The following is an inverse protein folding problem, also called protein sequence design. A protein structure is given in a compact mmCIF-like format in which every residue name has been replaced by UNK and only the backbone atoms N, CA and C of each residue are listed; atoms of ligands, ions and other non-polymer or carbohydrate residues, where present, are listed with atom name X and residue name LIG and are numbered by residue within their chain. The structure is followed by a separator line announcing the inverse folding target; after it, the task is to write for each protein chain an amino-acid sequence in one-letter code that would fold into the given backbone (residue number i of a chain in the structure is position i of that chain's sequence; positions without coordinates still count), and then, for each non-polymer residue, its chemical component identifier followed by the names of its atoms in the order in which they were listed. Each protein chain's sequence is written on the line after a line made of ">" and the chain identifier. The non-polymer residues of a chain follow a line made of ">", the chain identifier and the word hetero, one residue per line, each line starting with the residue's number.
data_IF_478678943401
#
_entry.id   IF_478678943401
#
_cell.length_a   1.000
_cell.length_b   1.000
_cell.length_c   1.000
_cell.angle_alpha   90.00
_cell.angle_beta   90.00
_cell.angle_gamma   90.00
#
_symmetry.space_group_name_H-M   'P 1'
#
loop_
_entity.id
_entity.type
_entity.pdbx_description
1 polymer ?
#
# COMPACT_ATOMS: atom_id res chain seq x y z
N UNK A 1 5.83 21.30 -6.18
CA UNK A 1 4.46 19.94 -6.64
C UNK A 1 4.98 18.80 -5.26
N UNK A 2 4.14 18.42 -4.98
CA UNK A 2 3.52 17.67 -3.72
C UNK A 2 3.63 16.27 -4.02
N UNK A 3 5.07 15.49 -3.46
CA UNK A 3 5.65 14.17 -3.73
C UNK A 3 4.50 13.33 -3.53
N UNK A 4 4.63 12.78 -4.43
CA UNK A 4 3.30 11.08 -4.05
C UNK A 4 3.75 10.53 -3.12
N UNK A 5 3.35 9.96 -2.31
CA UNK A 5 3.04 8.90 -0.93
C UNK A 5 2.79 8.27 -0.67
N UNK A 6 3.73 7.20 -1.07
CA UNK A 6 3.39 5.82 -0.94
C UNK A 6 3.68 5.12 0.46
N UNK A 7 2.75 4.79 1.07
CA UNK A 7 2.52 3.62 2.52
C UNK A 7 2.88 2.03 1.88
N UNK A 8 3.91 1.32 2.26
CA UNK A 8 4.62 0.14 2.06
C UNK A 8 4.13 -0.62 3.52
N UNK A 9 3.70 -1.41 3.36
CA UNK A 9 2.75 -2.63 4.98
C UNK A 9 4.09 -3.75 4.21
N UNK A 10 4.45 -4.44 5.69
CA UNK A 10 5.00 -5.51 5.62
C UNK A 10 6.20 -5.77 5.25
N UNK A 11 6.89 -4.43 5.14
CA UNK A 11 8.52 -4.54 4.56
C UNK A 11 9.57 -5.20 5.61
N UNK A 12 10.23 -6.03 4.88
CA UNK A 12 11.41 -6.39 5.30
C UNK A 12 12.66 -5.09 4.74
N UNK A 13 14.08 -5.43 5.35
CA UNK A 13 14.82 -4.50 5.40
C UNK A 13 15.66 -4.65 3.60
N UNK A 14 15.33 -5.87 2.78
CA UNK A 14 15.58 -5.84 2.00
C UNK A 14 14.56 -5.05 0.98
N UNK A 15 13.41 -5.49 0.95
CA UNK A 15 12.30 -4.28 0.27
C UNK A 15 13.00 -2.93 -0.02
N UNK A 16 13.13 -2.18 1.37
CA UNK A 16 13.51 -0.64 1.74
C UNK A 16 15.28 -0.53 0.76
N UNK A 17 16.20 -1.59 0.98
CA UNK A 17 17.05 -1.38 -0.21
C UNK A 17 16.68 -1.54 -1.62
N UNK A 18 15.93 -1.96 -2.16
CA UNK A 18 15.82 -2.24 -3.30
C UNK A 18 14.70 -1.14 -4.45
N UNK A 19 14.03 -0.83 -3.13
CA UNK A 19 12.86 0.16 -3.49
C UNK A 19 13.39 1.88 -3.71
N UNK A 20 14.21 1.78 -2.32
CA UNK A 20 14.80 3.23 -2.56
C UNK A 20 16.16 3.14 -3.16
N UNK A 21 16.74 2.37 -4.30
CA UNK A 21 17.15 2.25 -5.17
C UNK A 21 16.65 3.39 -6.18
N UNK A 22 16.06 2.49 -6.98
CA UNK A 22 14.87 2.70 -7.96
C UNK A 22 14.32 4.21 -7.86
N UNK A 23 13.66 4.64 -6.11
CA UNK A 23 13.17 5.68 -6.16
C UNK A 23 13.55 6.95 -6.40
N UNK A 24 15.57 6.40 -6.24
CA UNK A 24 16.31 7.40 -6.34
C UNK A 24 15.93 8.42 -8.31
N UNK A 25 15.27 7.71 -9.11
CA UNK A 25 14.73 7.59 -10.33
C UNK A 25 13.87 8.62 -10.36
N UNK A 26 12.51 8.08 -9.28
CA UNK A 26 11.06 8.44 -9.40
C UNK A 26 10.87 9.36 -8.28
N UNK A 27 11.48 9.46 -7.06
CA UNK A 27 11.37 10.14 -5.96
C UNK A 27 10.01 10.24 -5.76
N UNK A 28 9.60 9.25 -5.55
CA UNK A 28 8.24 9.23 -4.23
C UNK A 28 8.72 9.45 -2.75
N UNK A 29 7.68 9.86 -2.15
CA UNK A 29 7.88 9.61 -0.24
C UNK A 29 7.16 8.55 -0.15
N UNK A 30 8.09 7.38 -0.09
CA UNK A 30 8.14 6.10 0.77
C UNK A 30 8.18 6.14 2.10
N UNK A 31 6.72 5.31 2.67
CA UNK A 31 6.76 5.44 4.06
C UNK A 31 6.38 3.51 4.16
N UNK A 32 7.83 3.13 4.60
CA UNK A 32 7.66 1.48 5.38
C UNK A 32 7.47 1.23 6.24
N UNK A 33 6.09 0.56 6.81
CA UNK A 33 5.54 -0.27 7.94
C UNK A 33 6.09 -2.08 8.25
N UNK A 34 6.75 -2.18 8.79
CA UNK A 34 7.25 -3.65 8.93
C UNK A 34 5.81 -4.47 9.61
N UNK A 35 4.78 -3.88 10.00
CA UNK A 35 3.20 -4.41 9.72
C UNK A 35 2.60 -4.90 8.65
N UNK A 36 1.89 -5.88 9.00
CA UNK A 36 1.21 -6.12 7.85
C UNK A 36 0.19 -5.09 8.07
N UNK A 37 -1.01 -4.80 6.75
CA UNK A 37 -2.41 -3.70 6.59
C UNK A 37 -2.83 -4.11 7.32
N UNK A 38 -3.79 -3.92 8.33
CA UNK A 38 -5.26 -4.30 9.07
C UNK A 38 -6.10 -3.24 9.62
N UNK A 39 -6.93 -3.43 9.50
CA UNK A 39 -8.13 -2.67 10.35
C UNK A 39 -7.21 -1.67 11.75
N UNK A 40 -6.48 -2.34 12.43
CA UNK A 40 -5.62 -1.91 13.75
C UNK A 40 -4.55 -0.55 13.09
N UNK A 41 -4.01 -0.37 11.78
CA UNK A 41 -2.89 0.25 11.67
C UNK A 41 -3.15 1.29 9.84
N UNK A 42 -4.86 0.69 9.24
CA UNK A 42 -5.22 1.43 8.27
C UNK A 42 -5.18 3.23 8.36
N UNK A 43 -5.58 3.65 9.81
CA UNK A 43 -5.28 5.14 10.02
C UNK A 43 -3.99 5.59 9.49
N UNK A 44 -2.51 4.57 9.09
CA UNK A 44 -1.53 5.44 8.69
C UNK A 44 -1.50 5.80 7.03
N UNK A 45 -2.54 5.20 6.79
CA UNK A 45 -3.03 5.78 5.24
C UNK A 45 -3.56 7.07 4.83
N UNK A 46 -4.43 7.66 6.12
CA UNK A 46 -4.58 9.00 5.77
C UNK A 46 -4.05 9.93 4.86
N UNK A 47 -2.50 10.02 5.39
CA UNK A 47 -1.97 10.85 4.29
C UNK A 47 -0.62 10.32 3.24
N UNK A 48 -1.12 9.16 2.74
CA UNK A 48 -1.08 8.25 1.27
C UNK A 48 -1.92 8.49 0.18
N UNK A 49 -1.11 8.69 -0.96
CA UNK A 49 -1.58 8.46 -2.24
C UNK A 49 -1.80 7.27 -2.33
N UNK A 50 -0.99 6.32 -2.24
CA UNK A 50 -1.03 5.13 -2.92
C UNK A 50 -0.50 3.80 -1.59
N UNK A 51 -1.01 2.81 -1.77
CA UNK A 51 -0.82 1.74 -0.66
C UNK A 51 0.59 0.72 -1.69
N UNK A 52 0.97 0.17 -0.92
CA UNK A 52 1.80 -1.00 -1.55
C UNK A 52 2.27 -2.16 -0.64
N UNK A 53 1.19 -3.26 -0.95
CA UNK A 53 1.22 -4.51 -0.04
C UNK A 53 1.73 -5.53 -0.71
N UNK A 54 2.11 -6.71 0.47
CA UNK A 54 2.11 -8.28 0.01
C UNK A 54 1.54 -9.13 0.06
N UNK A 55 1.19 -10.53 -0.35
CA UNK A 55 0.55 -11.70 -0.10
C UNK A 55 -0.48 -11.90 1.03
N UNK A 56 0.67 -11.95 2.13
CA UNK A 56 0.29 -11.83 3.51
C UNK A 56 -1.08 -10.27 3.75
N UNK A 57 -1.09 -9.63 3.17
CA UNK A 57 -2.37 -8.52 3.44
C UNK A 57 -3.78 -9.01 3.39
N UNK A 58 -4.48 -8.67 4.17
CA UNK A 58 -5.75 -9.23 3.78
C UNK A 58 -6.77 -7.84 3.09
N UNK A 59 -7.17 -7.64 1.79
CA UNK A 59 -7.72 -6.77 1.32
C UNK A 59 -8.93 -7.17 0.71
N UNK A 60 -9.96 -7.42 1.64
CA UNK A 60 -11.14 -7.70 1.94
C UNK A 60 -11.50 -6.02 1.80
N UNK A 61 -12.88 -6.20 1.54
CA UNK A 61 -13.96 -5.26 1.05
C UNK A 61 -14.36 -4.15 2.12
N UNK A 62 -13.86 -4.80 2.73
CA UNK A 62 -14.23 -3.32 3.88
C UNK A 62 -13.03 -2.66 4.35
N UNK A 63 -11.60 -3.42 4.23
CA UNK A 63 -10.25 -2.45 3.97
C UNK A 63 -9.91 -1.98 3.02
N UNK A 64 -10.77 -2.03 1.57
CA UNK A 64 -10.39 -1.62 0.42
C UNK A 64 -11.74 -0.50 0.48
N UNK A 65 -12.60 -0.32 1.26
CA UNK A 65 -13.45 0.54 1.41
C UNK A 65 -12.67 2.02 2.71
N UNK A 66 -12.10 1.97 3.56
CA UNK A 66 -11.30 2.49 4.35
C UNK A 66 -10.30 3.18 3.70
N UNK A 67 -9.50 2.11 2.73
CA UNK A 67 -8.36 2.83 1.95
C UNK A 67 -8.94 4.15 1.35
N UNK A 68 -10.36 3.69 0.52
CA UNK A 68 -10.65 4.78 -0.49
C UNK A 68 -11.77 6.01 0.76
N UNK A 69 -11.81 5.85 1.24
CA UNK A 69 -12.22 6.73 2.94
C UNK A 69 -10.72 7.57 3.63
N UNK A 70 -9.97 7.11 3.25
CA UNK A 70 -8.63 7.57 3.92
C UNK A 70 -8.04 8.66 2.19
N UNK A 71 -8.99 8.14 1.45
CA UNK A 71 -7.99 8.98 0.01
C UNK A 71 -7.28 8.38 -0.50
N UNK A 72 -6.54 6.53 -0.59
CA UNK A 72 -5.78 6.16 -1.07
C UNK A 72 -6.82 5.95 -2.23
N UNK A 73 -5.81 6.27 -3.86
CA UNK A 73 -6.34 6.11 -4.92
C UNK A 73 -5.88 4.66 -5.68
N UNK A 74 -4.90 4.37 -5.10
CA UNK A 74 -4.04 2.92 -5.96
C UNK A 74 -3.79 2.23 -4.56
N UNK A 75 -4.05 0.48 -5.05
CA UNK A 75 -3.49 -0.54 -4.56
C UNK A 75 -1.92 -0.92 -5.27
N UNK A 76 -1.25 -0.98 -4.92
CA UNK A 76 -0.58 -1.70 -5.38
C UNK A 76 0.22 -3.05 -4.74
N UNK A 77 0.50 -3.97 -5.79
CA UNK A 77 1.49 -5.44 -5.06
C UNK A 77 2.41 -5.81 -5.64
N UNK A 78 3.33 -5.80 -4.92
CA UNK A 78 4.48 -5.80 -4.93
C UNK A 78 4.88 -7.35 -5.01
N UNK A 79 3.33 -8.63 -5.74
CA UNK A 79 3.96 -9.90 -5.81
C UNK A 79 2.79 -10.29 -7.16
N UNK A 80 3.15 -11.63 -7.43
CA UNK A 80 2.54 -11.90 -8.17
C UNK A 80 1.01 -12.43 -8.14
N UNK A 81 0.80 -12.84 -7.47
CA UNK A 81 -0.07 -13.28 -6.88
C UNK A 81 -1.18 -12.29 -6.15
N UNK A 82 -2.66 -12.23 -6.27
CA UNK A 82 -3.77 -11.14 -6.06
C UNK A 82 -4.85 -11.62 -5.01
N UNK A 83 -4.89 -13.43 -4.72
CA UNK A 83 -5.41 -13.88 -3.91
C UNK A 83 -6.39 -13.44 -2.87
N UNK A 84 -5.42 -12.52 -2.44
CA UNK A 84 -5.96 -11.72 -1.31
C UNK A 84 -6.47 -10.54 -1.21
N UNK A 85 -6.80 -10.37 -2.98
CA UNK A 85 -7.39 -8.95 -3.21
C UNK A 85 -9.01 -9.11 -3.54
N UNK A 86 -10.07 -8.99 -2.66
CA UNK A 86 -11.79 -8.55 -3.37
C UNK A 86 -11.91 -7.62 -4.41
N UNK A 87 -11.26 -8.31 -5.55
CA UNK A 87 -10.99 -7.53 -6.77
C UNK A 87 -12.35 -7.02 -7.66
N UNK A 88 -13.64 -7.59 -7.12
CA UNK A 88 -14.85 -6.87 -7.33
C UNK A 88 -15.08 -5.89 -5.91
N UNK A 89 -14.59 -5.70 -5.41
CA UNK A 89 -14.91 -4.39 -4.12
C UNK A 89 -13.78 -3.13 -4.68
N UNK A 90 -12.69 -3.77 -5.08
CA UNK A 90 -11.66 -3.17 -5.61
C UNK A 90 -12.19 -2.60 -6.87
N UNK A 91 -12.80 -2.74 -7.74
CA UNK A 91 -13.63 -2.84 -8.52
C UNK A 91 -14.72 -1.44 -8.37
N UNK A 92 -15.31 -1.43 -7.69
CA UNK A 92 -16.94 -0.96 -7.26
C UNK A 92 -16.66 0.56 -6.35
N UNK A 93 -14.91 0.37 -5.84
CA UNK A 93 -14.44 1.51 -5.13
C UNK A 93 -14.08 2.50 -5.87
#
# INVERSE_FOLDING_TARGET
>A
MTKTTIAFFGTMPYDKATFNEVNEEYGFDIKYYTGNLSHDNISLTHSADAVCVFVNDDLNAEIIAELKENGVKMIALRCAGYNNVDLPAAKAA
#
